data_IF_606633573065
#
_entry.id   IF_606633573065
#
_cell.length_a   1.000
_cell.length_b   1.000
_cell.length_c   1.000
_cell.angle_alpha   90.00
_cell.angle_beta   90.00
_cell.angle_gamma   90.00
#
_symmetry.space_group_name_H-M   'P 1'
#
loop_
_entity.id
_entity.type
_entity.pdbx_description
1 polymer ?
#
# COMPACT_ATOMS: atom_id res chain seq x y z
N UNK A 1 -11.31 0.45 12.74
CA UNK A 1 -9.91 0.88 12.24
C UNK A 1 -9.12 -0.24 11.87
N UNK A 2 -8.83 -1.22 12.95
CA UNK A 2 -8.10 -2.26 12.43
C UNK A 2 -8.11 -3.06 11.50
N UNK A 3 -9.81 -3.06 11.12
CA UNK A 3 -10.38 -4.05 10.02
C UNK A 3 -9.47 -3.16 8.36
N UNK A 4 -9.57 -1.88 8.45
CA UNK A 4 -9.01 -1.19 7.26
C UNK A 4 -7.48 -1.36 6.80
N UNK A 5 -6.39 -0.79 8.03
CA UNK A 5 -5.31 -1.35 8.66
C UNK A 5 -4.79 -2.84 7.92
N UNK A 6 -5.68 -3.78 8.28
CA UNK A 6 -5.57 -5.02 7.79
C UNK A 6 -5.75 -5.49 6.37
N UNK A 7 -6.37 -4.69 6.10
CA UNK A 7 -6.63 -4.81 4.42
C UNK A 7 -5.71 -4.11 3.82
N UNK A 8 -5.49 -3.06 3.96
CA UNK A 8 -4.27 -2.10 3.54
C UNK A 8 -3.35 -2.97 3.85
N UNK A 9 -2.87 -4.14 4.44
CA UNK A 9 -1.67 -4.67 4.55
C UNK A 9 -1.26 -5.74 3.94
N UNK A 10 -2.68 -6.34 3.59
CA UNK A 10 -3.13 -7.36 2.93
C UNK A 10 -2.60 -6.92 1.41
N UNK A 11 -3.50 -5.53 1.03
CA UNK A 11 -2.98 -5.69 -0.64
C UNK A 11 -1.70 -5.19 -0.77
N UNK A 12 -0.97 -4.67 0.43
CA UNK A 12 0.46 -4.15 -0.06
C UNK A 12 1.27 -6.03 -0.45
N UNK A 13 0.66 -6.62 0.44
CA UNK A 13 1.45 -8.21 -0.16
C UNK A 13 1.00 -8.99 -1.35
N UNK A 14 -0.41 -9.14 -1.40
CA UNK A 14 -1.09 -9.56 -1.99
C UNK A 14 -1.22 -8.60 -3.93
N UNK A 15 -0.93 -7.50 -3.71
CA UNK A 15 -1.42 -6.39 -4.70
C UNK A 15 -0.31 -6.43 -5.67
N UNK A 16 -0.43 -5.75 -7.19
CA UNK A 16 0.40 -5.74 -7.79
C UNK A 16 1.00 -4.60 -7.95
N UNK A 17 2.95 -4.84 -7.62
CA UNK A 17 4.00 -4.02 -7.84
C UNK A 17 4.08 -3.06 -8.87
N UNK A 18 3.61 -1.92 -8.93
CA UNK A 18 3.56 -0.57 -10.15
C UNK A 18 4.34 -0.37 -10.35
N UNK A 19 5.48 0.27 -9.39
CA UNK A 19 6.22 1.03 -8.98
C UNK A 19 7.44 0.61 -8.00
N UNK A 20 8.50 0.63 -8.63
CA UNK A 20 9.61 0.90 -6.97
C UNK A 20 11.02 1.67 -7.58
N UNK A 21 10.82 2.76 -6.53
CA UNK A 21 11.81 3.80 -6.74
C UNK A 21 13.07 3.66 -5.91
N UNK A 22 14.48 3.24 -5.43
CA UNK A 22 15.23 3.42 -4.83
C UNK A 22 15.23 5.32 -4.34
N UNK A 23 15.75 5.81 -3.49
CA UNK A 23 15.75 6.99 -2.79
C UNK A 23 16.67 7.09 -1.48
N UNK A 24 17.23 7.91 -1.06
CA UNK A 24 18.31 8.43 -0.40
C UNK A 24 17.58 8.02 0.64
N UNK A 25 16.46 8.22 0.94
CA UNK A 25 15.78 7.73 2.08
C UNK A 25 15.21 6.64 2.47
N UNK A 26 15.29 5.34 1.58
CA UNK A 26 15.28 4.27 1.67
C UNK A 26 14.15 3.27 0.29
N UNK A 27 13.38 2.56 0.09
CA UNK A 27 12.81 2.44 -1.16
C UNK A 27 11.24 2.44 -1.26
N UNK A 28 10.89 3.34 -1.97
CA UNK A 28 9.51 3.46 -2.49
C UNK A 28 9.07 2.30 -3.15
N UNK A 29 7.90 1.83 -2.55
CA UNK A 29 6.76 0.65 -3.25
C UNK A 29 5.40 1.44 -3.93
N UNK A 30 5.24 1.14 -4.83
CA UNK A 30 3.80 1.46 -5.48
C UNK A 30 3.01 0.30 -6.02
N UNK A 31 2.13 0.25 -5.07
CA UNK A 31 1.09 -1.30 -5.09
C UNK A 31 -0.61 -0.80 -5.39
N UNK A 32 -1.04 -1.45 -6.43
CA UNK A 32 -2.26 -1.34 -6.97
C UNK A 32 -3.10 -2.91 -6.39
N UNK A 33 -4.35 -2.49 -6.04
CA UNK A 33 -4.68 -3.85 -5.35
C UNK A 33 -6.10 -3.47 -5.30
N UNK A 34 -6.92 -4.46 -5.10
CA UNK A 34 -8.55 -4.09 -4.72
C UNK A 34 -8.80 -4.24 -2.93
N UNK A 35 -9.90 -3.88 -2.82
CA UNK A 35 -10.07 -3.98 -1.29
C UNK A 35 -11.80 -3.88 -1.05
N UNK A 36 -12.17 -5.10 -0.12
CA UNK A 36 -13.41 -4.89 0.07
C UNK A 36 -13.75 -3.63 0.61
N UNK A 37 -14.52 -2.76 0.42
CA UNK A 37 -15.22 -1.86 1.67
C UNK A 37 -16.16 -2.49 2.80
N UNK A 38 -17.03 -1.71 4.18
CA UNK A 38 -17.49 -1.81 4.66
C UNK A 38 -19.05 -2.11 4.03
N UNK A 39 -19.54 -1.56 3.11
CA UNK A 39 -20.83 -1.46 3.01
C UNK A 39 -21.22 -2.85 1.32
N UNK A 40 -19.79 -3.66 1.28
CA UNK A 40 -19.77 -4.47 0.31
C UNK A 40 -19.50 -4.18 -1.22
N UNK A 41 -18.88 -2.89 -1.12
CA UNK A 41 -18.07 -2.38 -2.55
C UNK A 41 -16.67 -2.75 -2.88
N UNK A 42 -16.29 -3.25 -3.68
CA UNK A 42 -14.76 -3.33 -4.03
C UNK A 42 -14.21 -2.12 -4.83
N UNK A 43 -13.18 -1.57 -3.80
CA UNK A 43 -12.46 -0.40 -4.67
C UNK A 43 -11.04 -0.42 -5.04
N UNK A 44 -11.06 -0.20 -6.19
CA UNK A 44 -9.63 -0.34 -6.82
C UNK A 44 -8.74 0.86 -5.72
N UNK A 45 -7.41 0.51 -4.98
CA UNK A 45 -6.83 1.59 -4.65
C UNK A 45 -5.32 1.41 -5.14
N UNK A 46 -4.70 2.58 -4.59
CA UNK A 46 -3.23 2.43 -5.13
C UNK A 46 -2.25 3.13 -3.84
N UNK A 47 -1.90 2.29 -3.01
CA UNK A 47 -0.74 2.45 -2.13
C UNK A 47 0.58 2.86 -2.33
N UNK A 48 1.31 3.53 -1.77
CA UNK A 48 2.59 3.77 -1.51
C UNK A 48 3.01 3.38 -0.16
N UNK A 49 3.97 2.90 -0.13
CA UNK A 49 4.39 2.42 0.78
C UNK A 49 6.52 2.69 0.66
N UNK A 50 7.09 2.77 2.19
CA UNK A 50 8.62 3.41 2.17
C UNK A 50 9.01 2.36 3.24
N UNK A 51 9.90 1.61 3.01
CA UNK A 51 11.04 0.90 3.50
C UNK A 51 12.06 1.64 3.41
N UNK A 52 12.29 2.55 5.51
CA UNK A 52 13.85 3.45 5.53
C UNK A 52 14.64 3.23 5.42
N UNK A 53 15.49 3.45 4.72
CA UNK A 53 17.41 3.12 4.97
C UNK A 53 17.53 2.63 6.39
N UNK A 54 17.78 1.56 6.73
CA UNK A 54 18.23 0.79 8.14
C UNK A 54 16.72 -0.08 8.28
N UNK A 55 15.99 0.74 8.57
CA UNK A 55 14.20 -0.52 9.03
C UNK A 55 14.28 -1.56 8.48
N UNK A 56 13.15 -2.12 8.93
CA UNK A 56 13.24 -3.66 7.82
C UNK A 56 11.30 -3.43 8.04
N UNK A 57 10.95 -2.57 8.43
CA UNK A 57 9.26 -2.42 8.69
C UNK A 57 9.13 -1.24 7.18
N UNK A 58 7.90 -1.53 6.62
CA UNK A 58 7.56 -0.79 5.54
C UNK A 58 6.63 0.00 6.48
N UNK A 59 6.36 1.23 6.25
CA UNK A 59 5.51 2.70 6.45
C UNK A 59 4.64 2.65 5.30
N UNK A 60 3.63 3.38 5.41
CA UNK A 60 2.64 3.78 4.56
C UNK A 60 2.61 4.96 4.57
N UNK A 61 2.84 5.63 3.13
CA UNK A 61 2.83 7.19 2.60
C UNK A 61 1.71 7.57 2.19
N UNK A 62 1.12 6.78 1.75
CA UNK A 62 -0.57 7.01 1.10
C UNK A 62 -1.08 6.12 0.76
N UNK A 63 -2.57 6.47 0.92
CA UNK A 63 -3.53 5.45 0.06
C UNK A 63 -4.65 6.21 -0.53
N UNK A 64 -4.68 5.83 -1.89
CA UNK A 64 -5.57 6.67 -2.55
C UNK A 64 -6.82 5.99 -3.70
N UNK A 65 -8.02 5.53 -4.09
CA UNK A 65 -8.41 5.54 -5.35
C UNK A 65 -7.42 5.18 -6.78
N UNK A 66 -8.00 4.47 -7.43
CA UNK A 66 -7.21 4.74 -8.79
C UNK A 66 -7.77 5.97 -9.80
N UNK A 67 -9.24 5.84 -9.57
CA UNK A 67 -9.76 6.94 -10.80
C UNK A 67 -10.47 8.17 -9.89
#
# INVERSE_FOLDING_TARGET
ADDFQRALIRLAQTGALTDMTETAYGNKYVVDGELEAPNGDMIRLRTVWIIETGESAPRLVTAHPLD
#
